data_IF_393351322430
#
_entry.id   IF_393351322430
#
_cell.length_a   1.000
_cell.length_b   1.000
_cell.length_c   1.000
_cell.angle_alpha   90.00
_cell.angle_beta   90.00
_cell.angle_gamma   90.00
#
_symmetry.space_group_name_H-M   'P 1'
#
loop_
_entity.id
_entity.type
_entity.pdbx_description
1 polymer ?
#
# COMPACT_ATOMS: atom_id res chain seq x y z
N UNK A 1 -9.05 11.42 -35.76
CA UNK A 1 -9.55 10.29 -34.66
C UNK A 1 -8.68 9.08 -34.51
N UNK A 2 -7.63 8.69 -35.37
CA UNK A 2 -6.61 7.96 -34.57
C UNK A 2 -5.53 8.25 -33.80
N UNK A 3 -5.18 9.35 -33.60
CA UNK A 3 -3.73 9.46 -32.52
C UNK A 3 -4.66 9.80 -30.66
N UNK A 4 -6.38 10.43 -30.87
CA UNK A 4 -6.54 10.36 -29.67
C UNK A 4 -6.79 9.49 -29.16
N UNK A 5 -7.39 8.23 -29.59
CA UNK A 5 -7.52 6.39 -29.25
C UNK A 5 -6.01 6.48 -29.00
N UNK A 6 -5.10 6.30 -30.11
CA UNK A 6 -4.05 5.19 -29.05
C UNK A 6 -3.66 6.22 -27.90
N UNK A 7 -3.56 7.58 -27.97
CA UNK A 7 -3.30 8.56 -26.88
C UNK A 7 -3.72 8.04 -25.63
N UNK A 8 -5.29 7.51 -25.37
CA UNK A 8 -6.04 7.43 -24.30
C UNK A 8 -5.47 5.67 -24.20
N UNK A 9 -5.50 4.82 -24.89
CA UNK A 9 -4.96 3.94 -24.83
C UNK A 9 -3.45 3.23 -24.24
N UNK A 10 -2.73 4.72 -24.02
CA UNK A 10 -1.54 5.11 -23.78
C UNK A 10 -1.49 5.32 -22.08
N UNK A 11 -2.61 6.25 -21.87
CA UNK A 11 -2.56 6.25 -20.17
C UNK A 11 -3.23 5.28 -19.85
N UNK A 12 -4.56 4.69 -20.00
CA UNK A 12 -4.84 3.88 -19.22
C UNK A 12 -4.11 2.95 -18.98
N UNK A 13 -2.90 2.49 -19.58
CA UNK A 13 -1.55 1.43 -19.78
C UNK A 13 -0.43 1.50 -18.50
N UNK A 14 -0.79 3.29 -18.70
CA UNK A 14 0.57 3.95 -17.79
C UNK A 14 0.06 3.34 -16.37
N UNK A 15 -1.50 3.78 -16.18
CA UNK A 15 -2.60 3.56 -14.71
C UNK A 15 -2.22 1.90 -14.75
N UNK A 16 -2.53 0.99 -14.86
CA UNK A 16 -2.36 0.02 -15.13
C UNK A 16 -1.07 -0.62 -14.66
N UNK A 17 0.00 -0.01 -15.14
CA UNK A 17 1.49 -0.39 -14.81
C UNK A 17 1.75 0.40 -13.48
N UNK A 18 1.19 1.71 -13.20
CA UNK A 18 1.84 1.82 -11.89
C UNK A 18 0.75 1.49 -10.94
N UNK A 19 -0.90 1.10 -11.08
CA UNK A 19 -1.40 0.35 -9.83
C UNK A 19 -1.09 -1.27 -9.92
N UNK A 20 -0.12 -1.85 -11.22
CA UNK A 20 0.86 -3.00 -10.26
C UNK A 20 2.06 -2.69 -9.92
N UNK A 21 2.70 -1.67 -9.68
CA UNK A 21 3.98 -1.53 -8.49
C UNK A 21 3.37 -1.51 -7.11
N UNK A 22 2.29 -0.89 -7.19
CA UNK A 22 1.85 -0.70 -5.92
C UNK A 22 1.56 -2.07 -5.33
N UNK A 23 0.41 -2.78 -6.13
CA UNK A 23 0.18 -4.06 -6.28
C UNK A 23 1.85 -5.16 -5.63
N UNK A 24 2.31 -5.34 -6.30
CA UNK A 24 3.80 -5.73 -6.58
C UNK A 24 4.60 -5.20 -5.16
N UNK A 25 4.41 -4.16 -4.48
CA UNK A 25 5.29 -3.69 -2.99
C UNK A 25 4.39 -4.13 -2.33
N UNK A 26 3.54 -4.70 -1.94
CA UNK A 26 2.38 -5.56 -1.26
C UNK A 26 3.09 -6.89 -1.03
N UNK A 27 3.60 -7.57 -1.93
CA UNK A 27 3.77 -9.33 -2.56
C UNK A 27 5.64 -8.79 -1.79
N UNK A 28 5.98 -8.32 -2.61
CA UNK A 28 7.65 -7.79 -1.64
C UNK A 28 7.62 -7.67 -0.52
N UNK A 29 6.70 -6.58 0.61
CA UNK A 29 6.48 -6.79 1.86
C UNK A 29 6.26 -7.81 2.43
N UNK A 30 5.51 -8.57 1.98
CA UNK A 30 4.72 -9.49 3.10
C UNK A 30 6.24 -10.91 2.58
N UNK A 31 7.06 -11.10 1.96
CA UNK A 31 8.12 -11.66 1.49
C UNK A 31 9.47 -11.01 1.98
N UNK A 32 9.29 -10.42 2.24
CA UNK A 32 10.46 -9.22 3.11
C UNK A 32 10.47 -9.85 4.39
N UNK A 33 8.87 -9.31 5.25
CA UNK A 33 9.22 -10.01 6.20
C UNK A 33 9.00 -11.42 6.78
N UNK A 34 8.74 -11.85 5.97
CA UNK A 34 9.06 -13.75 6.17
C UNK A 34 10.16 -14.09 6.07
N UNK A 35 11.92 -13.65 5.13
CA UNK A 35 12.84 -13.53 5.09
C UNK A 35 13.37 -13.46 6.61
N UNK A 36 12.85 -11.77 6.98
CA UNK A 36 13.38 -11.19 7.77
C UNK A 36 13.22 -12.24 9.31
N UNK A 37 11.82 -12.60 8.98
CA UNK A 37 11.80 -13.23 10.75
C UNK A 37 12.43 -14.65 10.45
N UNK A 38 12.62 -15.24 9.92
CA UNK A 38 13.69 -16.60 9.38
C UNK A 38 14.86 -16.45 9.46
N UNK A 39 15.35 -15.02 10.13
CA UNK A 39 16.98 -14.95 9.65
C UNK A 39 17.60 -14.74 8.63
N UNK A 40 16.68 -14.56 7.45
CA UNK A 40 17.32 -14.67 5.87
C UNK A 40 17.45 -13.58 5.71
N UNK A 41 18.41 -12.27 6.57
CA UNK A 41 18.61 -11.16 6.01
C UNK A 41 19.11 -10.93 4.63
N UNK A 42 19.59 -11.64 4.22
CA UNK A 42 20.30 -11.77 2.05
C UNK A 42 18.65 -11.67 1.67
N UNK A 43 18.01 -12.50 1.78
CA UNK A 43 16.78 -12.54 1.43
C UNK A 43 15.80 -11.11 1.71
N UNK A 44 15.90 -10.86 2.87
CA UNK A 44 15.30 -9.34 3.39
C UNK A 44 15.76 -8.24 2.55
N UNK A 45 16.89 -8.17 2.38
CA UNK A 45 17.69 -6.56 1.70
C UNK A 45 17.66 -6.71 -0.04
N UNK A 46 17.29 -8.31 -0.91
CA UNK A 46 16.97 -8.20 -1.59
C UNK A 46 15.46 -8.32 -1.95
N UNK A 47 14.43 -7.83 -1.35
CA UNK A 47 13.52 -7.32 -0.98
C UNK A 47 13.68 -6.08 -1.08
N UNK A 48 13.81 -5.14 0.22
CA UNK A 48 14.79 -3.90 0.46
C UNK A 48 14.64 -3.28 -1.11
N UNK A 49 15.64 -3.93 -1.91
CA UNK A 49 16.47 -3.11 -2.59
C UNK A 49 15.10 -3.43 -4.03
N UNK A 50 14.35 -4.67 -3.86
CA UNK A 50 13.00 -4.43 -5.40
C UNK A 50 11.82 -3.70 -4.87
N UNK A 51 11.39 -3.62 -3.66
CA UNK A 51 10.57 -2.50 -3.19
C UNK A 51 10.68 -1.26 -3.75
N UNK A 52 11.93 -0.59 -3.18
CA UNK A 52 12.59 0.57 -3.50
C UNK A 52 12.64 1.21 -4.95
N UNK A 53 13.16 0.08 -5.76
CA UNK A 53 13.09 0.19 -7.48
C UNK A 53 11.73 0.25 -7.48
N UNK A 54 10.54 -0.65 -6.84
CA UNK A 54 9.24 -0.56 -7.28
C UNK A 54 8.56 0.94 -7.04
N UNK A 55 9.24 1.63 -5.82
CA UNK A 55 8.61 3.04 -5.51
C UNK A 55 9.23 3.69 -6.23
N UNK A 56 10.09 3.62 -6.58
CA UNK A 56 10.98 4.78 -7.78
C UNK A 56 10.32 4.57 -9.25
N UNK A 57 9.90 3.52 -9.42
CA UNK A 57 9.27 3.26 -10.69
C UNK A 57 7.49 3.85 -10.76
N UNK A 58 7.17 3.48 -9.90
CA UNK A 58 6.16 4.11 -9.26
C UNK A 58 5.72 6.06 -9.09
N UNK A 59 6.82 6.35 -8.88
CA UNK A 59 6.91 7.77 -8.87
C UNK A 59 7.07 8.34 -10.03
N UNK A 60 8.11 7.62 -10.75
CA UNK A 60 8.32 7.85 -11.75
C UNK A 60 6.86 7.81 -12.84
N UNK A 61 6.27 6.72 -12.75
CA UNK A 61 5.01 6.63 -13.38
C UNK A 61 4.07 7.63 -13.24
N UNK A 62 3.73 7.68 -11.95
CA UNK A 62 2.61 8.92 -11.28
C UNK A 62 3.47 10.40 -11.75
N UNK A 63 4.89 10.67 -11.85
CA UNK A 63 4.92 12.18 -12.61
C UNK A 63 4.28 12.56 -14.21
N UNK A 64 5.07 11.04 -14.71
CA UNK A 64 4.34 11.21 -15.94
C UNK A 64 3.07 11.00 -16.34
N UNK A 65 2.02 10.63 -15.38
CA UNK A 65 0.62 10.81 -15.80
C UNK A 65 -0.11 11.88 -15.69
N UNK A 66 0.72 12.82 -14.32
CA UNK A 66 0.04 14.35 -14.21
C UNK A 66 0.71 14.72 -15.36
N UNK A 67 1.63 15.22 -15.89
CA UNK A 67 1.99 15.75 -17.05
C UNK A 67 1.23 15.60 -17.87
N UNK A 68 1.03 14.20 -18.36
CA UNK A 68 -0.25 14.05 -19.17
C UNK A 68 -1.17 14.74 -19.16
N UNK A 69 -1.76 14.28 -17.95
CA UNK A 69 -3.00 14.99 -17.50
C UNK A 69 -3.55 16.26 -17.57
N UNK A 70 -2.38 17.34 -17.29
CA UNK A 70 -2.11 18.87 -17.45
C UNK A 70 -2.67 19.14 -18.97
N UNK A 71 -1.47 18.18 -19.59
CA UNK A 71 -1.17 19.04 -21.51
C UNK A 71 -2.36 18.45 -21.83
N UNK A 72 -2.94 16.94 -21.48
CA UNK A 72 -4.20 16.52 -22.51
C UNK A 72 -5.94 16.62 -21.74
N UNK A 73 -6.50 16.97 -22.13
CA UNK A 73 -8.22 17.05 -21.85
C UNK A 73 -9.40 15.64 -21.78
N UNK A 74 -8.13 14.63 -21.15
CA UNK A 74 -8.65 13.17 -21.24
C UNK A 74 -9.89 13.10 -20.31
N UNK A 75 -9.64 13.68 -19.37
CA UNK A 75 -10.53 13.92 -17.91
C UNK A 75 -10.54 15.06 -17.16
N UNK A 76 -11.34 16.16 -17.83
CA UNK A 76 -11.46 17.65 -17.54
C UNK A 76 -11.74 18.04 -16.33
N UNK A 77 -13.15 17.29 -16.06
CA UNK A 77 -14.66 17.40 -15.29
C UNK A 77 -13.59 16.82 -13.86
N UNK A 78 -12.50 15.45 -13.81
CA UNK A 78 -12.42 15.04 -12.67
C UNK A 78 -10.56 15.14 -12.47
N UNK A 79 -10.27 16.25 -13.06
CA UNK A 79 -8.65 16.48 -13.26
C UNK A 79 -8.24 16.68 -11.75
N UNK A 80 -8.70 17.19 -10.82
CA UNK A 80 -8.25 17.06 -9.45
C UNK A 80 -8.58 16.32 -8.67
N UNK A 81 -9.41 15.92 -8.78
CA UNK A 81 -9.54 14.08 -8.40
C UNK A 81 -8.51 12.98 -8.97
N UNK A 82 -8.49 13.36 -9.68
CA UNK A 82 -7.67 11.87 -10.59
C UNK A 82 -6.33 12.40 -10.07
N UNK A 83 -5.56 13.09 -10.22
CA UNK A 83 -4.59 13.85 -9.25
C UNK A 83 -4.15 13.31 -7.92
N UNK A 84 -5.08 13.57 -7.49
CA UNK A 84 -5.11 13.60 -5.41
C UNK A 84 -5.22 11.95 -5.70
N UNK A 85 -6.09 11.39 -6.48
CA UNK A 85 -5.84 9.65 -6.22
C UNK A 85 -4.59 9.22 -6.39
N UNK A 86 -3.89 9.38 -7.63
CA UNK A 86 -2.20 8.73 -8.00
C UNK A 86 -1.63 9.37 -7.07
N UNK A 87 -1.72 10.36 -5.96
CA UNK A 87 -0.64 11.20 -5.23
C UNK A 87 -0.87 10.15 -4.11
N UNK A 88 -2.12 10.05 -3.65
CA UNK A 88 -2.62 8.95 -2.03
C UNK A 88 -2.12 7.80 -2.53
N UNK A 89 -2.30 6.93 -4.17
CA UNK A 89 -2.13 5.89 -4.05
C UNK A 89 -0.58 5.33 -4.24
N UNK A 90 0.46 6.64 -4.39
CA UNK A 90 1.88 6.57 -4.74
C UNK A 90 2.58 6.44 -3.31
N UNK A 91 1.76 7.13 -2.36
CA UNK A 91 1.97 7.11 -1.05
C UNK A 91 2.15 6.19 -0.06
N UNK A 92 1.23 4.78 -0.66
CA UNK A 92 1.34 3.70 -0.44
C UNK A 92 3.15 2.64 -0.90
N UNK A 93 3.32 2.98 -1.66
CA UNK A 93 4.56 2.55 -1.88
C UNK A 93 5.30 3.20 -1.02
N UNK A 94 5.79 4.26 -0.71
CA UNK A 94 6.44 5.12 0.28
C UNK A 94 6.28 4.42 1.76
N UNK A 95 5.07 4.43 2.01
CA UNK A 95 4.87 3.66 3.17
C UNK A 95 5.43 1.91 3.70
N UNK A 96 5.24 0.91 2.48
CA UNK A 96 5.72 0.01 1.89
C UNK A 96 7.47 0.06 2.32
N UNK A 97 8.02 0.89 1.67
CA UNK A 97 9.25 0.90 1.57
C UNK A 97 10.10 1.71 2.74
N UNK A 98 9.05 2.64 3.39
CA UNK A 98 9.53 3.08 4.99
C UNK A 98 9.67 1.97 5.82
N UNK A 99 8.36 0.93 5.98
CA UNK A 99 8.37 0.28 6.69
C UNK A 99 9.70 -1.09 7.01
N UNK A 100 9.97 -1.39 5.47
CA UNK A 100 11.09 -2.05 5.48
C UNK A 100 12.45 -1.28 5.84
N UNK A 101 12.45 0.05 5.42
CA UNK A 101 13.80 0.88 6.01
C UNK A 101 14.29 0.26 7.36
N UNK A 102 12.79 0.42 8.20
CA UNK A 102 12.78 0.58 9.89
C UNK A 102 13.39 -1.04 10.35
N UNK A 103 13.12 -1.94 9.70
CA UNK A 103 13.57 -3.18 9.95
C UNK A 103 14.91 -3.58 8.98
N UNK A 104 15.40 -3.13 8.12
CA UNK A 104 17.02 -3.26 7.87
C UNK A 104 18.31 -2.05 9.00
N UNK A 105 17.85 -0.80 9.26
CA UNK A 105 17.94 0.45 10.25
C UNK A 105 18.31 -0.56 11.77
N UNK A 106 16.88 -0.36 12.08
CA UNK A 106 16.93 -1.35 13.13
C UNK A 106 16.75 -2.38 14.09
N UNK A 107 17.24 -3.49 13.28
CA UNK A 107 17.35 -4.91 12.87
C UNK A 107 16.61 -5.12 14.58
N UNK A 108 15.33 -5.10 14.54
CA UNK A 108 14.40 -5.41 15.98
C UNK A 108 14.72 -7.09 16.28
N UNK A 109 15.13 -7.77 16.87
CA UNK A 109 15.27 -8.56 17.85
C UNK A 109 13.67 -9.25 17.76
N UNK A 110 12.89 -9.69 16.91
CA UNK A 110 11.89 -10.55 17.28
C UNK A 110 11.72 -12.17 17.80
N UNK A 111 10.84 -11.91 18.78
CA UNK A 111 10.88 -13.08 19.63
C UNK A 111 9.91 -14.23 18.67
N UNK A 112 10.33 -15.48 18.55
CA UNK A 112 9.47 -16.59 17.89
C UNK A 112 7.94 -16.54 18.14
N UNK A 113 7.49 -16.27 19.40
CA UNK A 113 6.00 -16.21 20.04
C UNK A 113 4.97 -15.34 19.21
N UNK A 114 5.77 -14.07 18.51
CA UNK A 114 5.31 -12.96 17.66
C UNK A 114 5.23 -13.16 16.17
N UNK A 115 5.96 -14.51 15.66
CA UNK A 115 6.20 -14.64 14.62
C UNK A 115 4.75 -14.26 13.52
N UNK A 116 4.04 -15.37 13.71
CA UNK A 116 3.18 -15.63 13.25
C UNK A 116 2.30 -14.16 13.21
N UNK A 117 1.83 -13.57 14.43
CA UNK A 117 0.83 -12.29 14.46
C UNK A 117 1.73 -11.33 13.32
N UNK A 118 2.78 -10.73 13.39
CA UNK A 118 3.60 -10.46 12.11
C UNK A 118 3.24 -10.76 10.80
N UNK A 119 3.06 -11.86 10.39
CA UNK A 119 3.39 -12.39 9.06
C UNK A 119 1.24 -12.08 9.05
N UNK A 120 1.11 -12.22 10.32
CA UNK A 120 -1.32 -11.91 9.82
C UNK A 120 -0.71 -10.44 9.45
N UNK A 121 -0.48 -9.90 10.34
CA UNK A 121 -0.15 -7.73 10.06
C UNK A 121 -0.10 -7.86 8.68
N UNK A 122 1.05 -8.38 8.61
CA UNK A 122 1.56 -7.99 6.91
C UNK A 122 0.68 -8.46 5.60
N UNK A 123 0.05 -9.68 6.18
CA UNK A 123 -1.15 -9.81 5.23
C UNK A 123 -2.24 -9.18 5.01
N UNK A 124 -2.63 -9.10 5.75
CA UNK A 124 -4.05 -7.87 5.83
C UNK A 124 -3.52 -6.67 5.77
N UNK A 125 -2.55 -6.42 5.60
CA UNK A 125 -2.03 -4.61 5.37
C UNK A 125 -1.65 -4.96 3.82
N UNK A 126 -1.48 -5.95 3.43
CA UNK A 126 -1.25 -5.89 1.59
C UNK A 126 -2.78 -6.08 1.29
N UNK A 127 -3.59 -7.30 1.80
CA UNK A 127 -4.74 -7.38 0.95
C UNK A 127 -5.58 -6.11 1.30
N UNK A 128 -5.70 -5.43 2.01
CA UNK A 128 -6.42 -3.89 2.10
C UNK A 128 -5.91 -3.11 1.11
N UNK A 129 -4.53 -3.23 0.41
CA UNK A 129 -3.93 -2.17 -0.49
C UNK A 129 -4.39 -2.88 -1.63
N UNK A 130 -4.21 -4.41 -2.10
CA UNK A 130 -4.38 -4.70 -2.62
C UNK A 130 -6.10 -4.89 -3.20
N UNK A 131 -7.03 -4.64 -2.17
CA UNK A 131 -8.11 -4.43 -2.62
C UNK A 131 -8.54 -2.90 -2.79
N UNK A 132 -7.93 -2.07 -2.61
CA UNK A 132 -8.08 -0.77 -3.23
C UNK A 132 -7.53 -0.83 -4.43
N UNK A 133 -6.27 -0.93 -4.58
CA UNK A 133 -5.81 -1.51 -6.17
C UNK A 133 -6.73 -1.99 -6.79
N UNK A 134 -7.81 -2.52 -6.51
CA UNK A 134 -8.87 -3.10 -7.76
C UNK A 134 -10.04 -2.19 -8.00
N UNK A 135 -10.17 -1.57 -6.78
CA UNK A 135 -11.19 -0.31 -7.04
C UNK A 135 -10.54 0.73 -7.83
N UNK A 136 -9.24 0.89 -7.61
CA UNK A 136 -9.00 2.17 -7.92
C UNK A 136 -8.64 1.94 -9.75
N UNK A 137 -8.14 0.52 -9.81
CA UNK A 137 -8.01 -0.05 -11.30
C UNK A 137 -9.65 0.66 -12.06
N UNK A 138 -10.87 -0.48 -11.55
CA UNK A 138 -11.91 0.24 -11.94
C UNK A 138 -12.65 1.48 -11.89
N UNK A 139 -12.16 2.37 -11.20
CA UNK A 139 -12.50 4.15 -11.56
C UNK A 139 -12.19 4.22 -12.76
N UNK A 140 -10.72 3.87 -13.40
CA UNK A 140 -9.74 4.59 -14.62
C UNK A 140 -10.76 3.58 -16.14
N UNK A 141 -11.47 2.35 -15.64
CA UNK A 141 -12.17 1.07 -16.48
C UNK A 141 -13.15 1.27 -16.47
N UNK A 142 -14.26 0.82 -15.48
CA UNK A 142 -15.63 1.02 -15.09
C UNK A 142 -16.05 0.79 -14.04
N UNK A 143 -16.26 2.25 -14.22
CA UNK A 143 -16.78 3.03 -12.23
C UNK A 143 -17.49 2.27 -11.54
N UNK A 144 -19.09 1.21 -12.42
CA UNK A 144 -19.54 0.61 -11.73
C UNK A 144 -18.88 -0.53 -10.59
N UNK A 145 -17.73 -1.22 -11.33
CA UNK A 145 -17.41 -2.10 -10.49
C UNK A 145 -16.60 -1.74 -9.35
N UNK A 146 -16.78 -0.14 -8.91
CA UNK A 146 -15.44 0.49 -7.90
C UNK A 146 -15.76 -0.16 -6.61
N UNK A 147 -17.23 -0.24 -6.16
CA UNK A 147 -17.74 -0.76 -5.24
C UNK A 147 -17.52 -2.25 -4.88
N UNK A 148 -17.20 -3.06 -5.46
CA UNK A 148 -16.91 -4.40 -5.50
C UNK A 148 -15.60 -4.67 -4.42
N UNK A 149 -15.10 -3.78 -4.62
CA UNK A 149 -13.89 -4.25 -3.76
C UNK A 149 -13.42 -3.20 -2.31
N UNK A 150 -14.55 -1.95 -2.41
CA UNK A 150 -14.55 -1.07 -1.63
C UNK A 150 -14.76 -1.72 -0.27
N UNK A 151 -15.78 -2.28 0.25
CA UNK A 151 -15.59 -3.51 1.60
C UNK A 151 -14.74 -4.14 2.01
N UNK A 152 -13.69 -4.67 1.15
CA UNK A 152 -12.80 -5.67 1.36
C UNK A 152 -11.87 -5.10 2.31
N UNK A 153 -11.41 -3.44 1.53
CA UNK A 153 -10.59 -2.37 2.15
C UNK A 153 -10.61 -2.51 3.46
N UNK A 154 -12.15 -1.86 3.96
CA UNK A 154 -12.58 -1.50 5.40
C UNK A 154 -12.24 -2.96 6.03
N UNK A 155 -12.73 -4.17 5.62
CA UNK A 155 -12.66 -5.49 6.29
C UNK A 155 -11.34 -5.85 6.86
N UNK A 156 -10.14 -5.60 5.61
CA UNK A 156 -9.06 -5.57 5.96
C UNK A 156 -8.14 -4.85 7.12
N UNK A 157 -8.54 -3.40 6.44
CA UNK A 157 -7.80 -2.58 7.61
C UNK A 157 -8.69 -2.90 9.21
N UNK A 158 -9.73 -3.18 9.51
CA UNK A 158 -10.29 -3.63 10.96
C UNK A 158 -9.57 -5.00 11.08
N UNK A 159 -9.37 -5.56 10.03
CA UNK A 159 -8.61 -6.83 10.57
C UNK A 159 -7.47 -6.66 11.00
N UNK A 160 -6.41 -5.76 10.59
CA UNK A 160 -5.14 -5.29 10.71
C UNK A 160 -5.06 -4.74 12.03
N UNK A 161 -6.02 -4.05 12.06
CA UNK A 161 -6.02 -3.18 13.63
C UNK A 161 -6.32 -3.72 14.69
N UNK A 162 -7.11 -5.28 14.68
CA UNK A 162 -7.42 -5.99 15.62
C UNK A 162 -5.78 -6.71 15.50
N UNK A 163 -5.14 -6.67 14.73
CA UNK A 163 -4.22 -7.55 14.98
C UNK A 163 -3.24 -7.19 15.62
N UNK A 164 -3.00 -6.07 15.23
CA UNK A 164 -2.04 -4.84 15.61
C UNK A 164 -2.71 -4.64 17.18
N UNK A 165 -3.37 -4.58 17.38
CA UNK A 165 -4.12 -4.59 19.07
C UNK A 165 -3.70 -5.19 19.97
N UNK A 166 -3.79 -6.70 18.76
CA UNK A 166 -3.56 -7.93 19.94
C UNK A 166 -1.95 -8.09 19.66
N UNK A 167 -0.91 -7.98 18.90
CA UNK A 167 0.30 -7.71 19.18
C UNK A 167 0.48 -6.97 20.05
N UNK A 168 0.29 -5.82 20.04
CA UNK A 168 0.94 -4.71 21.00
C UNK A 168 0.83 -5.27 22.55
N UNK A 169 -0.44 -5.70 22.90
CA UNK A 169 -1.47 -6.66 24.00
C UNK A 169 -0.08 -7.29 24.57
N UNK A 170 0.09 -8.38 23.59
CA UNK A 170 0.59 -9.32 23.59
C UNK A 170 2.84 -8.95 24.26
N UNK A 171 3.24 -7.99 23.49
CA UNK A 171 4.26 -7.88 23.33
C UNK A 171 4.47 -6.92 24.91
N UNK A 172 3.42 -5.94 25.38
CA UNK A 172 3.35 -5.32 26.81
C UNK A 172 3.25 -6.17 27.97
N UNK A 173 2.79 -7.51 27.37
CA UNK A 173 2.51 -8.48 28.83
C UNK A 173 4.16 -9.23 28.92
N UNK A 174 4.92 -9.13 27.71
CA UNK A 174 5.94 -9.94 28.03
C UNK A 174 7.13 -9.27 29.29
N UNK A 175 6.91 -10.20 30.54
CA UNK A 175 7.95 -9.51 31.57
C UNK A 175 8.98 -9.24 31.62
N UNK A 176 9.80 -10.50 30.40
CA UNK A 176 11.14 -10.21 30.64
C UNK A 176 12.00 -9.19 29.74
N UNK A 177 10.88 -9.22 28.89
CA UNK A 177 11.10 -7.97 27.84
C UNK A 177 11.22 -6.13 28.56
N UNK A 178 12.76 -6.06 28.02
CA UNK A 178 13.13 -4.30 28.66
C UNK A 178 11.90 -3.69 27.77
N UNK A 179 11.90 -2.57 28.72
CA UNK A 179 10.52 -1.86 28.45
C UNK A 179 11.33 -1.17 26.87
N UNK A 180 12.42 -0.69 26.47
CA UNK A 180 12.69 -0.21 25.33
C UNK A 180 12.66 -1.10 24.21
N UNK A 181 12.72 -2.37 24.83
CA UNK A 181 12.66 -2.94 23.20
C UNK A 181 10.51 -3.49 23.07
N UNK A 182 10.12 -3.70 24.19
CA UNK A 182 8.65 -3.45 24.29
C UNK A 182 8.14 -1.95 23.36
N UNK A 183 8.89 -0.92 23.06
CA UNK A 183 8.40 0.00 22.49
C UNK A 183 8.90 0.06 20.79
N UNK A 184 10.10 -0.69 20.81
CA UNK A 184 10.70 -0.78 19.53
C UNK A 184 9.65 -1.56 18.89
N UNK A 185 9.50 -2.83 19.56
CA UNK A 185 8.43 -3.76 18.75
C UNK A 185 6.66 -3.14 18.61
N UNK A 186 6.41 -2.20 19.41
CA UNK A 186 5.37 -1.83 19.44
C UNK A 186 5.43 -0.70 18.32
N UNK A 187 6.42 -0.13 18.04
CA UNK A 187 6.66 0.82 16.97
C UNK A 187 7.02 0.19 15.45
N UNK A 188 7.21 -0.99 15.22
CA UNK A 188 7.27 -1.82 14.20
C UNK A 188 6.03 -1.92 13.60
N UNK A 189 4.86 -2.33 14.98
CA UNK A 189 3.71 -3.02 14.27
C UNK A 189 2.21 -1.72 13.95
N UNK A 190 3.08 -0.81 15.04
CA UNK A 190 1.98 0.62 14.30
C UNK A 190 2.61 1.19 12.64
N UNK A 191 3.76 0.82 12.17
CA UNK A 191 4.16 1.62 11.32
C UNK A 191 4.19 0.24 10.15
N UNK A 192 3.37 -1.00 10.71
CA UNK A 192 2.83 -1.27 9.84
C UNK A 192 1.56 -1.13 9.56
N UNK A 193 0.86 -1.37 10.59
CA UNK A 193 -0.43 -0.78 10.86
C UNK A 193 -1.39 0.41 10.24
N UNK A 194 -0.31 1.67 10.34
CA UNK A 194 -0.72 3.03 9.61
C UNK A 194 -1.25 2.43 7.80
N UNK A 195 -0.17 1.19 6.62
CA UNK A 195 -0.38 0.98 5.38
C UNK A 195 -1.88 0.55 5.14
N UNK A 196 -2.21 0.11 6.17
CA UNK A 196 -3.81 -0.50 6.22
C UNK A 196 -4.42 0.92 6.05
N UNK A 197 -4.38 1.21 7.11
CA UNK A 197 -4.99 2.86 7.40
C UNK A 197 -5.17 3.65 6.25
N UNK A 198 -3.72 3.97 5.67
CA UNK A 198 -3.72 4.91 4.50
C UNK A 198 -4.56 4.15 3.44
N UNK A 199 -4.57 3.09 3.18
CA UNK A 199 -5.39 2.42 2.59
C UNK A 199 -7.23 2.72 2.35
N UNK A 200 -7.51 2.90 3.52
CA UNK A 200 -9.24 2.67 4.14
C UNK A 200 -8.63 4.79 3.48
N UNK A 201 -8.05 5.43 4.26
CA UNK A 201 -7.84 6.46 3.60
C UNK A 201 -8.42 6.99 2.18
N UNK A 202 -7.68 6.72 1.12
CA UNK A 202 -7.61 6.78 -0.23
C UNK A 202 -9.01 5.75 -0.66
N UNK A 203 -9.49 4.77 -0.32
CA UNK A 203 -10.62 4.15 -0.41
C UNK A 203 -11.89 5.37 0.18
N UNK A 204 -11.59 5.76 1.15
CA UNK A 204 -12.63 7.24 1.11
C UNK A 204 -13.09 7.86 0.47
N UNK A 205 -11.48 8.38 0.31
CA UNK A 205 -11.67 9.34 -0.95
C UNK A 205 -12.06 9.12 -2.28
N UNK A 206 -11.57 8.13 -2.99
CA UNK A 206 -12.18 7.27 -3.88
C UNK A 206 -13.62 7.10 -3.78
N UNK A 207 -14.40 6.69 -2.86
CA UNK A 207 -15.49 6.95 -2.89
C UNK A 207 -16.39 8.19 -3.10
N UNK A 208 -16.14 9.59 -2.71
CA UNK A 208 -16.19 10.69 -3.01
C UNK A 208 -16.32 10.92 -4.73
N UNK A 209 -15.06 10.58 -5.20
CA UNK A 209 -14.85 10.96 -6.62
C UNK A 209 -15.60 9.84 -7.34
N UNK A 210 -15.75 8.73 -7.00
CA UNK A 210 -17.14 8.07 -7.40
C UNK A 210 -18.14 8.70 -7.67
N UNK A 211 -19.02 9.41 -6.24
CA UNK A 211 -20.19 9.97 -6.50
C UNK A 211 -19.82 11.09 -7.53
N UNK A 212 -18.96 11.91 -7.23
CA UNK A 212 -18.80 13.36 -7.72
C UNK A 212 -18.71 13.23 -9.84
N UNK A 213 -18.55 11.75 -9.94
CA UNK A 213 -18.54 11.21 -11.63
C UNK A 213 -19.33 10.73 -11.68
N UNK A 214 -20.46 10.69 -11.20
CA UNK A 214 -21.94 10.10 -11.20
C UNK A 214 -23.29 10.79 -11.19
N UNK A 215 -22.58 12.21 -10.53
CA UNK A 215 -23.38 13.11 -10.98
C UNK A 215 -23.31 14.31 -11.96
#
# INVERSE_FOLDING_TARGET
MGSILKRKIGIEKQVDVFLDQISEAGLLFKAGLEAYLRGNLDGFEKKLGSISETEHKGDALRRSLEEQLYLHTLIPESRGDVLALLESMDSLLDRFKGAMWRFDIERPDIGSEFHDDFKELANSVAESVESLVRSARAFFKDISAVADHMHKVSYWETESDKISTQLQRSIFRQKELRLSHRLQLRDFVRHMDKIADRAEDVADSLSIFVIKRSL
#
